data_IF_632665393949
#
_entry.id   IF_632665393949
#
_cell.length_a   1.000
_cell.length_b   1.000
_cell.length_c   1.000
_cell.angle_alpha   90.00
_cell.angle_beta   90.00
_cell.angle_gamma   90.00
#
_symmetry.space_group_name_H-M   'P 1'
#
loop_
_entity.id
_entity.type
_entity.pdbx_description
1 polymer ?
#
# COMPACT_ATOMS: atom_id res chain seq x y z
N UNK A 1 -16.41 1.29 -28.03
CA UNK A 1 -16.14 1.89 -29.02
C UNK A 1 -14.99 1.56 -29.48
N UNK A 2 -14.52 -0.24 -29.82
CA UNK A 2 -13.38 0.12 -30.60
C UNK A 2 -12.42 0.78 -31.65
N UNK A 3 -12.06 1.34 -31.96
CA UNK A 3 -11.38 2.31 -32.63
C UNK A 3 -10.73 0.74 -33.70
N UNK A 4 -10.92 1.91 -34.93
CA UNK A 4 -10.22 1.11 -36.43
C UNK A 4 -8.93 1.07 -36.11
N UNK A 5 -8.00 0.05 -36.66
CA UNK A 5 -6.84 -0.11 -37.19
C UNK A 5 -5.59 0.69 -37.64
N UNK A 6 -5.20 1.34 -37.29
CA UNK A 6 -3.91 2.32 -37.68
C UNK A 6 -4.66 3.63 -37.52
N UNK A 7 -5.81 4.08 -36.64
CA UNK A 7 -6.24 5.25 -36.38
C UNK A 7 -5.49 6.14 -35.67
N UNK A 8 -4.50 5.89 -34.68
CA UNK A 8 -3.29 6.54 -34.01
C UNK A 8 -1.91 6.86 -35.06
N UNK A 9 -1.32 7.45 -34.77
CA UNK A 9 0.19 7.80 -35.33
C UNK A 9 0.69 6.49 -34.10
N UNK A 10 2.18 6.45 -34.42
CA UNK A 10 2.72 5.09 -33.70
C UNK A 10 3.08 5.83 -31.83
N UNK A 11 3.15 7.25 -32.55
CA UNK A 11 3.63 7.63 -30.83
C UNK A 11 2.44 7.81 -30.25
N UNK A 12 1.39 8.55 -30.86
CA UNK A 12 -0.13 8.32 -30.01
C UNK A 12 -0.99 7.44 -29.50
N UNK A 13 -0.33 5.74 -30.37
CA UNK A 13 -0.82 4.39 -30.03
C UNK A 13 0.16 4.46 -28.82
N UNK A 14 0.96 4.03 -28.26
CA UNK A 14 2.17 4.64 -27.44
C UNK A 14 1.59 5.18 -26.28
N UNK A 15 1.58 6.57 -26.22
CA UNK A 15 0.43 7.41 -25.43
C UNK A 15 -0.99 6.80 -24.94
N UNK A 16 -1.87 6.03 -25.83
CA UNK A 16 -3.12 5.56 -26.22
C UNK A 16 -2.47 3.84 -25.16
N UNK A 17 -1.87 3.26 -25.28
CA UNK A 17 -1.30 2.17 -24.68
C UNK A 17 -0.96 2.54 -23.06
N UNK A 18 -0.52 3.41 -22.63
CA UNK A 18 0.17 3.94 -21.56
C UNK A 18 -0.87 4.41 -20.73
N UNK A 19 -1.66 5.21 -21.64
CA UNK A 19 -3.05 5.40 -20.76
C UNK A 19 -3.57 4.39 -20.54
N UNK A 20 -3.84 3.61 -21.15
CA UNK A 20 -4.80 2.08 -20.66
C UNK A 20 -4.89 1.83 -19.78
N UNK A 21 -3.20 0.80 -19.90
CA UNK A 21 -2.48 0.50 -18.76
C UNK A 21 -2.62 1.34 -17.19
N UNK A 22 -2.73 2.38 -17.37
CA UNK A 22 -2.70 3.00 -16.42
C UNK A 22 -3.85 3.17 -16.26
N UNK A 23 -4.90 3.08 -16.39
CA UNK A 23 -6.43 2.95 -16.62
C UNK A 23 -6.49 1.92 -15.35
N UNK A 24 -6.14 0.92 -16.18
CA UNK A 24 -6.44 -0.63 -15.77
C UNK A 24 -5.62 -0.54 -14.25
N UNK A 25 -4.59 -0.57 -14.23
CA UNK A 25 -4.05 -0.15 -12.19
C UNK A 25 -5.03 0.32 -11.97
N UNK A 26 -5.54 1.55 -12.02
CA UNK A 26 -6.04 2.68 -11.15
C UNK A 26 -7.40 1.79 -11.14
N UNK A 27 -8.14 1.08 -11.97
CA UNK A 27 -9.68 0.46 -11.65
C UNK A 27 -9.37 -1.38 -11.38
N UNK A 28 -8.18 -1.57 -11.16
CA UNK A 28 -7.91 -2.69 -10.51
C UNK A 28 -8.56 -2.89 -8.81
N UNK A 29 -8.37 -1.10 -7.93
CA UNK A 29 -9.09 -1.31 -6.85
C UNK A 29 -10.70 -1.61 -6.72
N UNK A 30 -11.34 -0.54 -7.73
CA UNK A 30 -12.90 -0.91 -7.75
C UNK A 30 -13.19 -2.17 -8.05
N UNK A 31 -12.56 -3.63 -8.57
CA UNK A 31 -13.24 -4.91 -8.23
C UNK A 31 -13.30 -4.90 -6.64
N UNK A 32 -12.76 -4.60 -6.12
CA UNK A 32 -12.78 -4.85 -4.72
C UNK A 32 -13.50 -4.52 -3.85
N UNK A 33 -14.58 -5.13 -2.91
CA UNK A 33 -15.15 -4.41 -1.97
C UNK A 33 -14.24 -4.02 -0.39
N UNK A 34 -13.81 -2.96 -1.27
CA UNK A 34 -13.09 -1.53 0.08
C UNK A 34 -14.37 -0.78 0.24
N UNK A 35 -13.51 -0.12 1.77
CA UNK A 35 -14.11 1.44 1.96
C UNK A 35 -13.89 2.64 0.43
N UNK A 36 -14.94 3.47 0.18
CA UNK A 36 -14.39 4.12 -0.59
C UNK A 36 -13.14 5.14 -0.26
N UNK A 37 -12.67 5.22 1.22
CA UNK A 37 -11.27 5.92 1.72
C UNK A 37 -10.60 5.06 1.47
N UNK A 38 -10.33 3.43 1.99
CA UNK A 38 -9.46 2.94 1.76
C UNK A 38 -8.85 3.34 0.20
N UNK A 39 -9.99 2.76 -0.95
CA UNK A 39 -9.29 3.17 -2.23
C UNK A 39 -8.97 4.19 -3.03
N UNK A 40 -9.40 5.70 -2.64
CA UNK A 40 -8.92 6.72 -2.95
C UNK A 40 -6.72 7.12 -2.54
N UNK A 41 -7.03 6.31 -1.21
CA UNK A 41 -5.16 5.95 -1.34
C UNK A 41 -4.39 4.83 -2.65
N UNK A 42 -5.15 4.35 -2.58
CA UNK A 42 -4.30 3.57 -3.65
C UNK A 42 -4.22 3.61 -5.00
N UNK A 43 -5.43 4.90 -5.25
CA UNK A 43 -5.88 5.22 -6.46
C UNK A 43 -4.94 6.06 -6.83
N UNK A 44 -4.17 7.32 -5.59
CA UNK A 44 -3.50 8.57 -5.58
C UNK A 44 -2.16 7.78 -5.41
N UNK A 45 -1.61 6.73 -5.21
CA UNK A 45 -0.81 6.08 -4.92
C UNK A 45 -0.19 5.65 -6.32
N UNK A 46 -0.92 5.16 -7.26
CA UNK A 46 -0.91 4.70 -8.06
C UNK A 46 -0.46 5.94 -9.24
N UNK A 47 -1.76 6.81 -9.22
CA UNK A 47 -1.32 7.66 -10.44
C UNK A 47 0.03 8.40 -9.45
N UNK A 48 0.59 8.97 -8.56
CA UNK A 48 1.97 9.33 -7.85
C UNK A 48 2.83 8.35 -8.54
N UNK A 49 2.84 7.23 -8.61
CA UNK A 49 3.69 6.41 -9.11
C UNK A 49 3.79 6.33 -10.61
N UNK A 50 2.58 6.89 -11.40
CA UNK A 50 2.93 7.28 -12.77
C UNK A 50 3.51 8.04 -13.33
N UNK A 51 3.38 9.26 -12.48
CA UNK A 51 3.81 10.52 -12.64
C UNK A 51 5.34 10.60 -12.55
N UNK A 52 6.09 9.83 -11.48
CA UNK A 52 7.12 9.94 -11.26
C UNK A 52 7.46 10.47 -9.74
N UNK A 53 6.08 10.61 -8.93
CA UNK A 53 6.04 11.38 -7.90
C UNK A 53 6.35 9.89 -6.23
N UNK A 54 7.53 9.42 -6.70
CA UNK A 54 8.04 8.42 -6.13
C UNK A 54 7.58 8.64 -4.35
N UNK A 55 8.04 9.91 -3.58
CA UNK A 55 7.68 9.55 -2.27
C UNK A 55 6.36 9.98 -1.48
N UNK A 56 5.53 10.52 -2.67
CA UNK A 56 3.90 10.37 -2.54
C UNK A 56 3.63 9.20 -2.71
N UNK A 57 4.20 8.21 -4.02
CA UNK A 57 3.44 6.79 -4.04
C UNK A 57 3.67 6.06 -3.04
N UNK A 58 5.21 6.33 -2.34
CA UNK A 58 5.30 5.28 -1.53
C UNK A 58 4.04 5.28 -0.20
N UNK A 59 3.99 6.74 0.49
CA UNK A 59 3.39 6.93 1.70
C UNK A 59 1.78 6.74 1.48
N UNK A 60 1.01 7.18 0.34
CA UNK A 60 -0.36 6.74 -0.41
C UNK A 60 -0.31 5.51 -0.09
N UNK A 61 0.44 4.65 -0.73
CA UNK A 61 0.28 3.44 -0.45
C UNK A 61 0.19 2.65 0.94
N UNK A 62 1.51 3.06 1.79
CA UNK A 62 1.12 2.97 3.53
C UNK A 62 0.31 3.23 3.74
N UNK A 63 -0.27 4.50 3.70
CA UNK A 63 -1.79 4.75 4.42
C UNK A 63 -2.99 4.29 3.65
N UNK A 64 -2.93 3.61 2.43
CA UNK A 64 -4.15 2.54 2.01
C UNK A 64 -4.23 0.86 3.09
N UNK A 65 -2.77 1.01 3.13
CA UNK A 65 -2.73 -0.57 3.95
C UNK A 65 -2.84 -0.22 5.26
N UNK A 66 -2.49 0.93 5.65
CA UNK A 66 -2.23 1.08 7.41
C UNK A 66 -4.21 1.28 7.48
N UNK A 67 -5.15 2.17 6.52
CA UNK A 67 -6.38 2.56 6.93
C UNK A 67 -6.39 1.29 6.90
N UNK A 68 -7.11 0.06 5.83
CA UNK A 68 -7.64 -0.74 5.27
C UNK A 68 -7.07 -1.80 6.81
N UNK A 69 -6.10 -1.69 7.19
CA UNK A 69 -5.69 -2.42 8.32
C UNK A 69 -6.60 -2.24 9.67
N UNK A 70 -6.90 -0.84 9.72
CA UNK A 70 -7.84 -0.16 11.06
C UNK A 70 -9.10 -0.12 11.02
N UNK A 71 -9.58 0.16 9.74
CA UNK A 71 -11.27 -0.43 9.43
C UNK A 71 -11.53 -1.66 9.48
N UNK A 72 -10.88 -2.77 8.80
CA UNK A 72 -11.04 -4.36 9.47
C UNK A 72 -11.01 -4.42 10.73
N UNK A 73 -10.38 -4.17 11.50
CA UNK A 73 -10.16 -4.48 13.04
C UNK A 73 -11.24 -3.48 13.64
N UNK A 74 -11.78 -2.39 13.58
CA UNK A 74 -12.74 -1.89 13.82
C UNK A 74 -14.55 -2.10 13.32
N UNK A 75 -14.38 -2.61 12.12
CA UNK A 75 -15.58 -3.75 11.19
C UNK A 75 -15.66 -4.92 12.28
N UNK A 76 -14.48 -5.89 12.26
CA UNK A 76 -14.74 -6.69 13.32
C UNK A 76 -15.14 -6.73 14.87
N UNK A 77 -14.72 -5.46 15.19
CA UNK A 77 -15.07 -5.54 16.44
C UNK A 77 -16.76 -5.08 16.64
N UNK A 78 -17.39 -4.31 15.67
CA UNK A 78 -18.76 -4.17 15.44
C UNK A 78 -19.60 -4.94 15.01
N UNK A 79 -19.28 -6.07 14.20
CA UNK A 79 -20.17 -6.75 13.50
C UNK A 79 -20.62 -7.98 15.04
N UNK A 80 -19.21 -8.22 15.47
CA UNK A 80 -19.60 -9.02 16.64
C UNK A 80 -20.92 -8.61 17.70
N UNK A 81 -21.45 -7.19 17.84
CA UNK A 81 -22.43 -6.21 18.58
C UNK A 81 -23.71 -6.51 18.03
N UNK A 82 -23.98 -7.43 17.18
CA UNK A 82 -25.25 -7.36 16.33
C UNK A 82 -25.78 -5.74 15.54
N UNK A 83 -25.08 -5.40 15.43
CA UNK A 83 -25.08 -4.02 14.63
C UNK A 83 -24.51 -4.27 12.88
N UNK A 84 -26.01 -3.37 11.77
CA UNK A 84 -25.31 -3.89 10.61
C UNK A 84 -23.79 -2.72 9.96
N UNK A 85 -23.28 -3.42 9.62
CA UNK A 85 -22.40 -3.16 8.81
C UNK A 85 -21.99 -1.41 8.73
N UNK A 86 -21.35 -0.78 9.47
CA UNK A 86 -21.01 0.79 9.66
C UNK A 86 -20.62 0.93 7.90
N UNK A 87 -21.62 2.61 7.78
CA UNK A 87 -20.80 2.96 6.23
C UNK A 87 -19.77 3.91 6.13
N UNK A 88 -19.79 4.26 7.50
CA UNK A 88 -18.53 5.49 8.08
C UNK A 88 -17.83 4.54 9.06
N UNK A 89 -16.28 4.60 9.12
CA UNK A 89 -15.42 4.14 9.79
C UNK A 89 -14.53 4.97 10.42
N UNK A 90 -14.61 5.42 11.67
CA UNK A 90 -13.93 6.58 12.88
C UNK A 90 -12.54 5.94 13.35
N UNK A 91 -11.73 6.48 13.13
CA UNK A 91 -10.29 5.86 12.93
C UNK A 91 -9.87 6.49 14.55
N UNK A 92 -10.33 7.37 15.26
CA UNK A 92 -10.21 7.88 16.17
C UNK A 92 -10.11 6.89 16.89
N UNK A 93 -8.73 7.67 18.06
CA UNK A 93 -8.57 6.54 19.42
C UNK A 93 -7.64 5.15 18.13
N UNK A 94 -7.70 5.17 17.13
CA UNK A 94 -7.24 3.74 16.73
C UNK A 94 -5.54 4.12 16.87
N UNK A 95 -4.89 2.67 16.92
CA UNK A 95 -3.71 3.04 16.84
C UNK A 95 -3.05 2.56 15.33
N UNK A 96 -2.20 3.21 15.36
CA UNK A 96 -1.34 3.62 13.54
C UNK A 96 -0.76 2.58 13.64
N UNK A 97 -0.34 1.71 12.46
CA UNK A 97 0.33 0.14 11.44
C UNK A 97 1.28 0.15 13.21
N UNK A 98 1.46 -0.97 13.45
CA UNK A 98 2.40 -1.70 14.52
C UNK A 98 2.82 -2.92 14.50
N UNK A 99 3.73 -3.25 14.67
CA UNK A 99 3.92 -4.92 15.11
C UNK A 99 2.79 -5.35 16.14
N UNK A 100 2.48 -4.76 16.46
CA UNK A 100 1.35 -4.86 17.88
C UNK A 100 -0.40 -4.87 17.19
N UNK A 101 -1.10 -3.83 16.13
CA UNK A 101 -1.44 -3.79 15.35
C UNK A 101 -1.61 -5.03 14.63
N UNK A 102 -0.49 -5.38 14.11
CA UNK A 102 -0.12 -6.24 12.84
C UNK A 102 -0.52 -7.43 13.42
N UNK A 103 0.05 -7.87 14.64
CA UNK A 103 -0.28 -9.19 15.97
C UNK A 103 -1.78 -9.07 15.83
N UNK A 104 -2.28 -8.20 16.04
CA UNK A 104 -4.00 -8.43 16.74
C UNK A 104 -4.80 -8.48 14.99
N UNK A 105 -4.33 -8.24 13.87
CA UNK A 105 -4.66 -8.50 12.85
C UNK A 105 -4.34 -9.90 12.86
N UNK A 106 -3.40 -10.30 12.87
CA UNK A 106 -3.06 -12.02 12.84
C UNK A 106 -4.11 -12.75 13.83
N UNK A 107 -4.05 -12.23 14.38
CA UNK A 107 -4.97 -13.50 15.51
C UNK A 107 -6.38 -13.08 14.96
N UNK A 108 -6.81 -12.23 14.26
CA UNK A 108 -7.99 -12.36 13.55
C UNK A 108 -8.47 -12.73 12.49
N UNK A 109 -7.02 -13.70 11.83
CA UNK A 109 -7.00 -14.25 10.83
C UNK A 109 -6.87 -13.68 9.60
N UNK A 110 -6.27 -12.05 9.45
CA UNK A 110 -6.35 -11.32 8.51
C UNK A 110 -4.79 -11.65 8.07
N UNK A 111 -5.14 -11.39 6.61
CA UNK A 111 -3.99 -12.05 5.74
C UNK A 111 -2.91 -11.12 5.69
N UNK A 112 -1.96 -10.80 6.80
CA UNK A 112 -1.28 -9.98 7.15
C UNK A 112 0.31 -10.76 6.61
N UNK A 113 0.04 -11.69 6.15
CA UNK A 113 1.28 -12.70 5.24
C UNK A 113 1.55 -11.63 3.94
N UNK A 114 0.56 -11.51 3.16
CA UNK A 114 0.59 -10.52 1.88
C UNK A 114 1.50 -9.35 1.94
N UNK A 115 1.88 -8.69 3.21
CA UNK A 115 2.13 -7.78 3.66
C UNK A 115 3.83 -7.91 3.68
N UNK A 116 4.24 -8.91 3.33
CA UNK A 116 5.35 -9.48 3.45
C UNK A 116 6.48 -9.00 2.44
N UNK A 117 7.38 -8.58 2.49
CA UNK A 117 8.73 -8.33 1.64
C UNK A 117 8.90 -9.25 0.86
N UNK A 118 9.30 -9.52 -0.56
CA UNK A 118 10.28 -10.63 -1.06
C UNK A 118 11.35 -10.77 -0.73
N UNK A 119 12.33 -9.98 0.27
CA UNK A 119 13.24 -9.98 0.54
C UNK A 119 13.39 -9.99 2.44
N UNK A 120 12.10 -10.19 2.61
CA UNK A 120 11.96 -10.30 4.30
C UNK A 120 11.20 -11.88 4.72
N UNK A 121 12.13 -13.08 5.31
CA UNK A 121 11.92 -14.50 5.18
C UNK A 121 11.18 -14.56 6.96
N UNK A 122 11.25 -13.44 7.68
CA UNK A 122 11.06 -13.54 9.20
C UNK A 122 9.77 -12.50 9.58
N UNK A 123 8.99 -11.76 8.47
CA UNK A 123 8.22 -10.75 8.64
C UNK A 123 6.78 -11.65 10.10
N UNK A 124 6.20 -12.59 10.12
CA UNK A 124 5.19 -12.94 11.09
C UNK A 124 6.22 -13.45 12.57
N UNK A 125 7.48 -13.66 12.70
CA UNK A 125 8.27 -13.89 13.61
C UNK A 125 8.50 -12.53 14.23
N UNK A 126 8.86 -11.31 13.40
CA UNK A 126 9.27 -10.42 13.84
C UNK A 126 8.17 -9.79 14.42
N UNK A 127 6.93 -10.04 13.97
CA UNK A 127 5.49 -9.52 14.59
C UNK A 127 5.22 -9.85 15.79
N UNK A 128 5.26 -11.69 15.79
CA UNK A 128 4.87 -12.17 17.19
C UNK A 128 6.43 -11.89 18.52
N UNK A 129 7.67 -11.10 17.92
CA UNK A 129 8.77 -10.99 18.68
C UNK A 129 8.39 -9.64 19.76
N UNK A 130 7.63 -8.96 19.22
CA UNK A 130 7.10 -7.50 19.89
C UNK A 130 7.34 -6.25 19.43
N UNK A 131 7.96 -5.20 19.80
CA UNK A 131 8.09 -3.98 19.67
C UNK A 131 9.56 -4.14 18.33
N UNK A 132 10.39 -4.85 18.18
CA UNK A 132 11.63 -4.99 18.11
C UNK A 132 12.13 -6.36 17.70
N UNK A 133 12.60 -6.96 16.81
CA UNK A 133 13.16 -5.95 15.08
C UNK A 133 11.37 -6.41 14.54
N UNK A 134 10.93 -4.73 14.20
CA UNK A 134 9.86 -4.51 13.25
C UNK A 134 9.65 -5.05 12.23
N UNK A 135 8.44 -5.37 11.59
CA UNK A 135 8.07 -5.84 10.56
C UNK A 135 8.76 -4.83 9.23
N UNK A 136 9.13 -5.48 8.06
CA UNK A 136 9.53 -4.34 6.97
C UNK A 136 8.70 -3.38 6.48
N UNK A 137 6.85 -3.74 6.47
CA UNK A 137 6.32 -2.61 6.13
C UNK A 137 5.72 -1.57 7.04
N UNK A 138 6.29 -1.82 8.57
CA UNK A 138 5.93 -0.88 9.57
C UNK A 138 6.82 -0.36 10.03
N UNK A 139 8.32 -0.68 9.71
CA UNK A 139 9.61 -0.13 10.00
C UNK A 139 9.62 1.33 8.83
N UNK A 140 9.08 1.00 7.43
CA UNK A 140 9.11 1.96 6.62
C UNK A 140 7.83 2.82 6.66
N UNK A 141 6.80 2.25 7.03
CA UNK A 141 5.78 3.28 7.33
C UNK A 141 6.14 4.15 8.52
N UNK A 142 6.55 3.83 9.62
CA UNK A 142 7.85 4.69 10.87
C UNK A 142 8.40 5.40 9.92
N UNK A 143 9.01 5.16 9.11
CA UNK A 143 10.50 5.79 8.33
C UNK A 143 10.00 6.99 7.87
N UNK A 144 8.93 6.64 6.89
CA UNK A 144 8.95 7.77 5.87
C UNK A 144 7.31 8.78 6.30
N UNK A 145 6.75 8.02 6.96
CA UNK A 145 5.59 8.88 7.92
C UNK A 145 6.33 9.94 9.45
N UNK A 146 7.80 9.78 9.51
CA UNK A 146 8.43 10.44 10.21
C UNK A 146 9.43 11.87 9.50
N UNK A 147 9.68 11.44 8.42
CA UNK A 147 10.59 12.22 7.55
C UNK A 147 12.23 11.62 7.44
N UNK A 148 11.85 10.54 8.11
CA UNK A 148 13.37 9.28 8.44
C UNK A 148 13.55 9.42 6.45
N UNK A 149 14.59 9.67 5.79
CA UNK A 149 14.79 9.31 4.27
C UNK A 149 16.02 8.49 4.59
N UNK A 150 16.90 8.53 5.78
CA UNK A 150 18.42 8.02 5.72
C UNK A 150 18.44 6.31 4.91
N UNK A 151 17.65 5.94 4.77
CA UNK A 151 17.79 4.49 4.34
C UNK A 151 18.38 4.48 2.74
N UNK A 152 17.22 5.41 1.85
CA UNK A 152 17.45 5.74 0.29
C UNK A 152 18.66 6.88 -0.21
N UNK A 153 19.37 7.35 0.92
CA UNK A 153 20.53 8.08 0.82
C UNK A 153 21.36 7.61 -0.28
N UNK A 154 21.66 7.74 -1.24
CA UNK A 154 23.01 7.46 -2.02
C UNK A 154 24.47 8.05 -1.58
N UNK A 155 25.64 7.34 -1.60
CA UNK A 155 26.83 7.75 -1.68
C UNK A 155 27.27 7.94 -2.96
N UNK A 156 27.71 8.85 -3.39
CA UNK A 156 28.57 9.27 -4.56
C UNK A 156 29.70 9.99 -4.77
N UNK A 157 30.45 9.30 -5.29
CA UNK A 157 32.16 9.26 -5.40
C UNK A 157 32.17 10.66 -6.45
N UNK A 158 32.58 11.68 -6.05
CA UNK A 158 32.67 12.51 -7.43
C UNK A 158 34.33 13.86 -7.12
N UNK A 159 35.17 13.21 -7.61
CA UNK A 159 36.57 13.84 -7.60
C UNK A 159 37.03 14.15 -6.29
N UNK A 160 35.85 14.22 -5.06
CA UNK A 160 36.34 14.07 -3.43
C UNK A 160 37.15 13.50 -3.12
N UNK A 161 37.75 13.82 -1.37
CA UNK A 161 38.14 12.48 -1.21
C UNK A 161 37.08 11.75 -0.45
N UNK A 162 36.30 12.43 -0.33
CA UNK A 162 34.97 11.83 0.54
C UNK A 162 34.17 11.64 -0.13
N UNK A 163 32.88 10.70 -0.12
CA UNK A 163 31.73 10.48 -0.79
C UNK A 163 30.93 11.14 0.10
N UNK A 164 29.92 12.15 -1.29
CA UNK A 164 28.83 13.08 -1.06
C UNK A 164 27.75 12.21 -1.05
N UNK A 165 26.63 12.69 0.12
CA UNK A 165 25.67 11.67 0.46
C UNK A 165 24.87 12.39 -0.04
N UNK A 166 23.35 12.08 -0.93
CA UNK A 166 22.44 12.28 -1.51
C UNK A 166 21.51 11.89 -1.82
N UNK A 167 20.24 12.39 -1.43
CA UNK A 167 18.66 11.92 -1.93
C UNK A 167 18.18 12.46 -3.02
N UNK A 168 17.41 11.70 -3.87
CA UNK A 168 16.86 12.01 -4.88
C UNK A 168 15.28 11.33 -5.04
N UNK A 169 14.33 11.85 -5.50
CA UNK A 169 13.19 10.91 -5.21
C UNK A 169 13.33 9.72 -6.20
N UNK A 170 13.74 9.45 -6.79
CA UNK A 170 13.93 8.69 -7.95
C UNK A 170 14.97 7.42 -6.93
N UNK A 171 15.48 7.71 -5.72
CA UNK A 171 15.76 6.59 -4.79
C UNK A 171 14.61 6.01 -4.47
N UNK A 172 13.42 6.46 -4.22
CA UNK A 172 12.40 5.46 -3.81
C UNK A 172 11.45 4.92 -4.77
N UNK A 173 11.72 4.90 -6.10
CA UNK A 173 11.12 4.44 -7.02
C UNK A 173 11.29 2.96 -7.25
N UNK A 174 12.25 2.06 -6.26
CA UNK A 174 12.60 0.49 -6.57
C UNK A 174 11.25 0.33 -4.84
N UNK A 175 11.19 1.08 -4.36
CA UNK A 175 10.24 1.03 -3.00
C UNK A 175 8.75 1.02 -3.49
N UNK A 176 8.31 2.28 -4.43
CA UNK A 176 7.53 2.30 -4.68
C UNK A 176 6.51 1.23 -5.71
N UNK A 177 7.25 0.86 -6.61
CA UNK A 177 7.09 0.05 -7.66
C UNK A 177 6.44 -1.90 -6.80
N UNK A 178 7.63 -1.71 -5.65
CA UNK A 178 7.02 -2.85 -4.73
C UNK A 178 5.76 -2.81 -3.82
N UNK A 179 5.77 -1.55 -3.23
CA UNK A 179 4.68 -1.20 -2.30
C UNK A 179 3.25 -1.04 -3.61
N UNK A 180 3.09 -0.92 -4.63
CA UNK A 180 2.42 -0.96 -5.74
C UNK A 180 2.04 -2.13 -5.67
N UNK A 181 3.06 -3.60 -6.24
CA UNK A 181 2.64 -4.71 -6.21
C UNK A 181 2.26 -5.60 -4.53
N UNK A 182 2.82 -5.53 -3.57
CA UNK A 182 2.54 -5.45 -2.40
C UNK A 182 0.41 -4.96 -2.22
N UNK A 183 0.47 -3.95 -2.66
CA UNK A 183 -0.90 -2.96 -2.44
C UNK A 183 -2.06 -4.04 -3.30
N UNK A 184 -2.11 -4.06 -4.46
CA UNK A 184 -2.45 -4.88 -5.45
C UNK A 184 -2.53 -6.76 -4.60
N UNK A 185 -1.90 -7.29 -3.99
CA UNK A 185 -1.98 -8.06 -3.64
C UNK A 185 -2.60 -8.58 -2.41
N UNK A 186 -3.05 -7.47 -1.56
CA UNK A 186 -3.09 -7.06 -0.15
C UNK A 186 -4.67 -6.41 -0.39
N UNK A 187 -4.96 -5.87 -1.37
CA UNK A 187 -6.41 -5.56 -1.29
C UNK A 187 -7.44 -7.05 -2.32
N UNK A 188 -6.72 -7.66 -2.96
CA UNK A 188 -7.27 -8.92 -3.45
C UNK A 188 -7.57 -9.48 -2.17
N UNK A 189 -6.69 -9.90 -1.25
CA UNK A 189 -6.33 -10.91 0.46
C UNK A 189 -7.47 -10.66 1.06
N UNK A 190 -7.75 -8.98 1.30
CA UNK A 190 -8.43 -8.17 2.35
C UNK A 190 -10.02 -8.32 1.92
N UNK A 191 -10.21 -8.04 0.51
CA UNK A 191 -11.39 -8.05 0.02
C UNK A 191 -12.21 -9.70 0.24
N UNK A 192 -11.35 -10.92 -0.31
CA UNK A 192 -11.46 -12.15 0.23
C UNK A 192 -12.20 -12.54 1.76
N UNK A 193 -10.84 -11.78 2.63
CA UNK A 193 -11.20 -11.90 4.10
C UNK A 193 -12.53 -11.17 4.67
N UNK A 194 -13.05 -10.12 3.94
CA UNK A 194 -14.24 -9.10 3.97
C UNK A 194 -15.13 -10.13 3.49
N UNK A 195 -15.53 -10.58 2.51
CA UNK A 195 -16.61 -11.67 2.14
C UNK A 195 -16.97 -12.36 2.74
N UNK A 196 -15.49 -13.45 3.15
CA UNK A 196 -15.79 -14.93 4.27
C UNK A 196 -15.87 -14.05 5.81
N UNK A 197 -16.26 -13.42 5.84
CA UNK A 197 -16.36 -12.19 7.38
C UNK A 197 -17.89 -11.82 7.34
N UNK A 198 -18.33 -11.88 6.23
CA UNK A 198 -19.74 -10.79 5.96
C UNK A 198 -19.48 -9.37 6.75
N UNK A 199 -18.07 -8.64 6.09
CA UNK A 199 -17.48 -7.45 6.66
C UNK A 199 -18.12 -6.51 5.37
N UNK A 200 -18.70 -6.82 4.24
CA UNK A 200 -18.81 -6.50 3.38
C UNK A 200 -20.42 -6.14 3.39
N UNK A 201 -21.11 -5.37 2.84
CA UNK A 201 -22.49 -4.67 2.69
C UNK A 201 -23.15 -5.16 0.77
N UNK A 202 -21.49 -6.00 0.37
CA UNK A 202 -21.85 -6.46 -1.42
C UNK A 202 -23.01 -7.60 -1.62
#
# INVERSE_FOLDING_TARGET
>A
MLLPPNFLSPEDQAEYDAYMARFSEVNHYYEHCTVPVIDWFFKQATEALHHGLWLPACTSFLNGIETSLRVTLKLKSTVNVQQSVPVLVDLDGTSVMSNALMRKAKQEGMPIELLSFPAEKNMLAKIDAGKKPEADIVRLRNSLCHGNILEFIMSVKVGSPDPIRIFTPGNCCGLALLLSALSKKWTVGLHQYWIDNNLTSC
#
